data_IF_224191058018
#
_entry.id   IF_224191058018
#
_cell.length_a   1.000
_cell.length_b   1.000
_cell.length_c   1.000
_cell.angle_alpha   90.00
_cell.angle_beta   90.00
_cell.angle_gamma   90.00
#
_symmetry.space_group_name_H-M   'P 1'
#
loop_
_entity.id
_entity.type
_entity.pdbx_description
1 polymer ?
#
# COMPACT_ATOMS: atom_id res chain seq x y z
N UNK A 1 2.70 0.96 39.48
CA UNK A 1 2.47 -1.08 38.76
C UNK A 1 3.58 -1.59 38.38
N UNK A 2 4.26 -2.38 38.70
CA UNK A 2 5.25 -2.81 38.26
C UNK A 2 4.82 -3.90 37.26
N UNK A 3 5.19 -3.30 35.77
CA UNK A 3 4.46 -3.95 34.67
C UNK A 3 5.29 -5.29 34.73
N UNK A 4 4.42 -6.39 34.23
CA UNK A 4 4.98 -7.61 33.97
C UNK A 4 5.47 -7.27 32.54
N UNK A 5 6.35 -7.81 32.01
CA UNK A 5 7.35 -8.20 31.33
C UNK A 5 6.60 -9.67 30.49
N UNK A 6 5.78 -9.49 29.14
CA UNK A 6 5.60 -10.83 29.23
C UNK A 6 7.34 -11.44 28.24
N UNK A 7 7.66 -12.16 28.23
CA UNK A 7 8.60 -13.25 27.26
C UNK A 7 8.36 -14.14 26.54
N UNK A 8 8.42 -14.30 25.04
CA UNK A 8 7.93 -15.73 24.32
C UNK A 8 9.39 -15.88 23.69
N UNK A 9 9.55 -17.29 24.04
CA UNK A 9 10.47 -18.35 22.96
C UNK A 9 9.81 -18.39 21.58
N UNK A 10 10.38 -18.88 20.32
CA UNK A 10 9.86 -19.24 19.16
C UNK A 10 8.60 -20.45 19.68
N UNK A 11 9.23 -21.45 20.34
CA UNK A 11 8.24 -22.68 20.86
C UNK A 11 6.66 -21.92 21.19
N UNK A 12 6.98 -21.03 22.24
CA UNK A 12 5.84 -20.29 22.29
C UNK A 12 5.32 -19.55 21.52
N UNK A 13 5.64 -18.47 20.36
CA UNK A 13 4.89 -17.94 19.46
C UNK A 13 4.51 -19.04 18.43
N UNK A 14 5.13 -20.12 17.90
CA UNK A 14 4.39 -21.29 17.33
C UNK A 14 2.78 -21.88 17.42
N UNK A 15 3.25 -22.06 19.36
CA UNK A 15 2.10 -22.71 19.85
C UNK A 15 0.91 -21.75 19.97
N UNK A 16 1.06 -20.18 19.73
CA UNK A 16 -0.23 -18.85 20.00
C UNK A 16 -1.21 -19.76 18.78
N UNK A 17 -2.72 -19.49 19.29
CA UNK A 17 -3.82 -19.48 18.27
C UNK A 17 -3.30 -18.78 16.88
N UNK A 18 -3.70 -19.02 15.44
CA UNK A 18 -3.28 -18.48 14.39
C UNK A 18 -3.72 -16.95 14.60
N UNK A 19 -5.16 -16.44 15.09
CA UNK A 19 -5.24 -15.38 14.58
C UNK A 19 -4.07 -14.62 15.80
N UNK A 20 -4.40 -14.92 17.03
CA UNK A 20 -3.78 -14.16 18.08
C UNK A 20 -2.02 -13.83 17.38
N UNK A 21 -1.44 -14.80 16.94
CA UNK A 21 -0.03 -14.85 16.17
C UNK A 21 -0.07 -14.15 15.23
N UNK A 22 -0.77 -13.89 14.74
CA UNK A 22 -0.85 -13.06 13.57
C UNK A 22 -1.14 -11.26 13.70
N UNK A 23 -1.86 -11.14 14.70
CA UNK A 23 -2.08 -9.76 15.04
C UNK A 23 -1.14 -9.44 15.95
N UNK A 24 -0.58 -10.31 17.02
CA UNK A 24 0.94 -10.09 17.70
C UNK A 24 2.46 -9.29 16.61
N UNK A 25 2.42 -10.65 15.67
CA UNK A 25 3.83 -10.59 14.91
C UNK A 25 3.34 -9.28 14.18
N UNK A 26 2.48 -8.98 13.61
CA UNK A 26 2.28 -7.88 12.74
C UNK A 26 2.43 -6.06 13.63
N UNK A 27 2.07 -6.80 14.25
CA UNK A 27 2.02 -5.19 15.62
C UNK A 27 3.58 -4.79 15.75
N UNK A 28 4.48 -6.00 16.11
CA UNK A 28 5.78 -5.91 16.75
C UNK A 28 6.77 -5.08 16.07
N UNK A 29 6.04 -4.46 14.64
CA UNK A 29 7.09 -3.42 13.79
C UNK A 29 6.33 -1.97 13.91
N UNK A 30 5.94 -2.06 15.20
CA UNK A 30 5.00 -0.29 15.39
C UNK A 30 4.06 0.77 14.71
N UNK A 31 4.08 1.16 14.69
CA UNK A 31 3.06 2.03 13.99
C UNK A 31 3.18 1.75 11.92
N UNK A 32 2.44 1.44 11.50
CA UNK A 32 2.87 1.35 10.20
C UNK A 32 1.59 2.37 9.34
N UNK A 33 2.14 3.24 8.64
CA UNK A 33 1.18 4.25 7.86
C UNK A 33 0.26 3.16 6.91
N UNK A 34 -1.08 3.46 6.96
CA UNK A 34 -1.94 2.98 5.94
C UNK A 34 -1.82 3.83 4.61
N UNK A 35 -1.67 2.92 3.32
CA UNK A 35 -1.36 3.61 1.55
C UNK A 35 -2.65 2.83 1.14
N UNK A 36 -3.17 3.45 0.16
CA UNK A 36 -3.72 2.82 -0.80
C UNK A 36 -3.37 2.96 -1.92
N UNK A 37 -3.34 1.80 -2.64
CA UNK A 37 -2.33 1.06 -3.82
C UNK A 37 -3.37 1.43 -5.11
N UNK A 38 -3.53 2.23 -5.86
CA UNK A 38 -4.33 2.36 -7.33
C UNK A 38 -3.58 1.65 -8.57
N UNK A 39 -4.45 1.34 -9.29
CA UNK A 39 -3.56 0.79 -10.36
C UNK A 39 -4.91 0.68 -11.15
N UNK A 40 -4.34 0.29 -13.02
CA UNK A 40 -5.56 0.07 -13.77
C UNK A 40 -4.78 -0.82 -14.69
N UNK A 41 -5.46 -1.84 -14.90
CA UNK A 41 -5.89 -2.93 -15.88
C UNK A 41 -5.39 -1.83 -17.80
N UNK A 42 -4.79 -3.51 -18.60
CA UNK A 42 -4.80 -2.40 -20.20
C UNK A 42 -6.39 -2.30 -20.15
N UNK A 43 -7.35 -3.14 -19.68
CA UNK A 43 -8.65 -3.19 -20.60
C UNK A 43 -9.47 -1.17 -19.87
N UNK A 44 -8.64 -1.27 -19.18
CA UNK A 44 -8.90 0.55 -18.33
C UNK A 44 -9.89 0.20 -17.07
N UNK A 45 -10.12 -0.78 -16.63
CA UNK A 45 -10.62 -1.14 -15.31
C UNK A 45 -9.51 -0.65 -13.99
N UNK A 46 -10.13 0.21 -13.07
CA UNK A 46 -9.23 0.74 -12.11
C UNK A 46 -9.61 -0.08 -10.26
N UNK A 47 -8.64 -0.46 -9.66
CA UNK A 47 -8.66 -1.28 -8.86
C UNK A 47 -8.08 -0.74 -7.57
N UNK A 48 -8.22 -0.46 -6.65
CA UNK A 48 -7.81 0.16 -5.49
C UNK A 48 -7.43 -0.89 -3.90
N UNK A 49 -6.49 -1.06 -4.01
CA UNK A 49 -6.51 -1.35 -2.64
C UNK A 49 -5.50 -1.71 -1.32
N UNK A 50 -5.88 -1.86 0.29
CA UNK A 50 -5.16 -1.16 1.25
C UNK A 50 -4.17 -2.08 1.55
N UNK A 51 -2.36 -1.03 1.77
CA UNK A 51 -1.48 -1.52 2.22
C UNK A 51 -0.69 -1.15 3.07
N UNK A 52 -0.05 -1.91 4.42
CA UNK A 52 0.40 -0.91 5.03
C UNK A 52 1.70 -1.50 5.56
N UNK A 53 1.95 -1.93 4.34
CA UNK A 53 4.10 -2.52 4.16
C UNK A 53 4.74 -1.03 3.23
N UNK A 54 4.44 0.08 3.08
CA UNK A 54 5.39 0.85 1.79
C UNK A 54 5.96 1.17 2.77
N UNK A 55 7.18 0.92 2.24
CA UNK A 55 8.67 1.16 2.65
C UNK A 55 9.34 2.38 1.80
N UNK A 56 10.53 3.42 2.34
CA UNK A 56 11.09 4.17 1.13
C UNK A 56 12.21 3.40 1.29
N UNK A 57 12.93 2.49 0.27
CA UNK A 57 14.11 2.44 -0.22
C UNK A 57 15.29 3.20 -0.59
N UNK A 58 15.36 4.16 -1.70
CA UNK A 58 16.13 5.10 -1.43
C UNK A 58 15.42 6.73 -2.26
N UNK A 59 16.86 7.55 -2.10
CA UNK A 59 16.43 9.11 -2.47
C UNK A 59 16.75 9.23 -3.58
N UNK A 60 18.02 8.62 -4.50
CA UNK A 60 18.28 8.73 -5.29
C UNK A 60 19.05 7.32 -5.89
N UNK A 61 18.36 6.98 -6.53
CA UNK A 61 17.27 7.24 -7.35
C UNK A 61 16.02 6.68 -6.07
N UNK A 62 15.12 7.48 -6.82
CA UNK A 62 13.87 7.80 -5.59
C UNK A 62 12.80 7.09 -6.02
N UNK A 63 13.13 5.65 -4.97
CA UNK A 63 12.25 4.49 -5.00
C UNK A 63 11.73 4.28 -3.43
N UNK A 64 10.22 3.78 -3.76
CA UNK A 64 9.69 3.15 -2.43
C UNK A 64 9.29 1.26 -3.04
N UNK A 65 9.08 0.73 -2.34
CA UNK A 65 8.43 -0.69 -2.08
C UNK A 65 7.28 -0.89 -1.08
N UNK A 66 6.54 -1.97 -1.51
CA UNK A 66 5.85 -2.57 -0.97
C UNK A 66 5.83 -4.31 -0.70
N UNK A 67 5.12 -4.66 0.22
CA UNK A 67 4.56 -6.51 0.61
C UNK A 67 3.71 -6.49 -0.10
N UNK A 68 3.71 -7.61 -1.33
CA UNK A 68 2.35 -8.32 -1.77
C UNK A 68 2.34 -9.45 -0.39
N UNK A 69 1.42 -10.39 -0.54
CA UNK A 69 1.09 -11.24 0.15
C UNK A 69 1.38 -12.56 -1.01
N UNK A 70 1.51 -13.69 -0.96
CA UNK A 70 1.67 -15.00 -1.68
C UNK A 70 0.29 -14.92 -2.85
N UNK A 71 0.90 -14.66 -3.97
CA UNK A 71 -0.04 -14.91 -4.90
C UNK A 71 -0.01 -16.40 -5.36
N UNK A 72 -1.42 -16.62 -5.13
CA UNK A 72 -2.20 -17.96 -5.86
C UNK A 72 -1.81 -18.32 -7.34
N UNK A 73 -2.38 -19.17 -8.30
CA UNK A 73 -2.35 -19.19 -9.60
C UNK A 73 -3.31 -18.39 -10.58
N UNK A 74 -4.30 -17.44 -9.58
CA UNK A 74 -4.74 -16.17 -9.62
C UNK A 74 -4.68 -15.05 -9.18
N UNK A 75 -3.19 -14.12 -9.85
CA UNK A 75 -3.05 -12.55 -8.88
C UNK A 75 -3.91 -12.32 -8.67
N UNK A 76 -3.87 -11.52 -7.64
CA UNK A 76 -4.80 -10.39 -7.20
C UNK A 76 -4.38 -9.35 -8.54
N UNK A 77 -6.09 -8.30 -8.48
CA UNK A 77 -5.54 -7.20 -9.80
C UNK A 77 -4.82 -6.25 -9.37
N UNK A 78 -4.61 -6.06 -8.46
CA UNK A 78 -3.67 -4.76 -8.29
C UNK A 78 -2.22 -5.21 -8.57
N UNK A 79 -1.34 -6.92 -8.17
CA UNK A 79 -0.13 -7.22 -8.86
C UNK A 79 -0.85 -7.48 -10.46
N UNK A 80 -1.73 -7.81 -11.07
CA UNK A 80 -1.62 -8.24 -12.07
C UNK A 80 -1.77 -7.29 -13.39
N UNK A 81 -2.41 -5.91 -12.65
CA UNK A 81 -2.35 -4.30 -13.24
C UNK A 81 -0.79 -4.14 -13.36
N UNK A 82 -0.11 -4.01 -12.27
CA UNK A 82 1.14 -3.51 -12.21
C UNK A 82 1.85 -4.31 -12.86
N UNK A 83 1.61 -5.54 -13.49
CA UNK A 83 2.47 -6.31 -14.28
C UNK A 83 2.65 -6.37 -16.03
N UNK A 84 1.08 -5.84 -16.05
CA UNK A 84 0.46 -5.42 -17.34
C UNK A 84 1.17 -4.11 -17.96
N UNK A 85 1.51 -3.18 -16.83
CA UNK A 85 1.04 -2.13 -17.24
C UNK A 85 2.40 -0.92 -17.17
N UNK A 86 2.84 -1.45 -16.07
CA UNK A 86 4.17 -0.91 -15.19
C UNK A 86 4.06 0.45 -14.54
N UNK A 87 2.32 1.13 -14.26
CA UNK A 87 2.29 1.92 -13.41
C UNK A 87 1.13 1.83 -12.45
N UNK A 88 1.74 1.79 -10.90
CA UNK A 88 0.96 2.02 -9.88
C UNK A 88 1.01 3.41 -9.25
N UNK A 89 -0.52 3.91 -8.24
CA UNK A 89 0.14 5.20 -7.48
C UNK A 89 -0.08 4.41 -5.73
N UNK A 90 0.37 5.65 -5.14
CA UNK A 90 0.53 4.99 -3.28
C UNK A 90 0.03 6.59 -2.72
N UNK A 91 -0.92 6.33 -1.94
CA UNK A 91 -1.91 7.29 -1.77
C UNK A 91 -2.45 7.20 -0.48
N UNK A 92 -1.64 7.97 0.44
CA UNK A 92 -1.83 7.98 2.16
C UNK A 92 -3.63 8.37 2.40
N UNK A 93 -3.56 7.17 3.04
CA UNK A 93 -4.44 7.43 4.10
C UNK A 93 -4.96 8.69 5.28
N UNK A 94 -5.60 9.50 5.37
CA UNK A 94 -6.49 10.09 6.19
C UNK A 94 -7.06 9.59 7.48
N UNK A 95 -7.57 10.14 8.58
CA UNK A 95 -8.54 9.61 8.89
C UNK A 95 -9.90 9.98 8.74
N UNK A 96 -10.09 11.19 8.33
CA UNK A 96 -11.32 11.49 7.18
C UNK A 96 -11.98 10.00 5.92
N UNK A 97 -11.09 9.73 5.51
CA UNK A 97 -11.77 8.72 4.75
C UNK A 97 -11.03 6.76 5.36
N UNK A 98 -10.72 6.74 6.40
CA UNK A 98 -10.25 5.64 6.69
C UNK A 98 -10.59 4.08 6.93
N UNK A 99 -12.01 4.30 7.33
CA UNK A 99 -13.15 3.41 7.25
C UNK A 99 -13.35 3.03 5.83
N UNK A 100 -13.54 3.73 4.63
CA UNK A 100 -13.55 3.70 3.78
C UNK A 100 -12.54 2.95 2.81
N UNK A 101 -11.24 3.38 3.22
CA UNK A 101 -9.79 2.83 2.91
C UNK A 101 -9.66 1.40 3.47
N UNK A 102 -10.43 0.84 4.87
CA UNK A 102 -10.43 -0.59 4.91
C UNK A 102 -11.34 -1.52 4.25
N UNK A 103 -12.44 -0.81 3.58
CA UNK A 103 -13.55 -1.64 2.90
C UNK A 103 -12.77 -2.03 1.35
N UNK A 104 -11.51 -1.58 1.16
CA UNK A 104 -10.89 -2.17 -0.01
C UNK A 104 -10.22 -3.29 -0.09
N UNK A 105 -9.89 -3.88 1.50
CA UNK A 105 -9.75 -4.95 1.23
C UNK A 105 -10.90 -6.08 1.62
N UNK A 106 -12.16 -5.88 1.09
CA UNK A 106 -13.19 -6.51 0.76
C UNK A 106 -12.36 -7.47 -0.70
N UNK A 107 -12.75 -8.40 -1.17
CA UNK A 107 -12.81 -9.50 -2.52
C UNK A 107 -14.02 -8.66 -3.37
N UNK A 108 -13.38 -8.27 -4.12
CA UNK A 108 -14.41 -7.95 -5.25
C UNK A 108 -14.32 -8.94 -6.86
N UNK A 109 -15.00 -8.52 -7.52
CA UNK A 109 -14.83 -9.22 -9.18
C UNK A 109 -13.70 -8.13 -9.79
N UNK A 110 -12.91 -8.84 -10.79
CA UNK A 110 -12.09 -7.76 -11.73
C UNK A 110 -12.69 -7.05 -12.70
N UNK A 111 -13.97 -7.04 -12.66
CA UNK A 111 -14.68 -5.99 -13.45
C UNK A 111 -15.50 -4.65 -12.32
N UNK A 112 -15.24 -5.06 -11.01
CA UNK A 112 -15.74 -4.21 -9.81
C UNK A 112 -14.66 -4.05 -9.35
N UNK A 113 -14.41 -2.02 -9.03
CA UNK A 113 -13.84 -1.14 -8.71
C UNK A 113 -14.50 -0.62 -7.31
N UNK A 114 -12.48 -0.87 -6.45
CA UNK A 114 -13.17 -0.42 -5.18
C UNK A 114 -13.51 0.89 -5.27
N UNK A 115 -13.29 1.57 -6.23
CA UNK A 115 -13.00 3.20 -5.89
C UNK A 115 -14.57 3.53 -6.17
N UNK A 116 -14.92 2.32 -6.96
CA UNK A 116 -16.83 3.31 -7.51
C UNK A 116 -17.50 1.98 -5.77
N UNK A 117 -17.24 1.14 -5.82
CA UNK A 117 -17.99 0.09 -4.62
C UNK A 117 -17.83 1.03 -2.94
N UNK A 118 -16.80 1.76 -2.84
CA UNK A 118 -16.31 2.65 -1.62
C UNK A 118 -16.83 3.96 -1.83
N UNK A 119 -17.09 4.50 -2.75
CA UNK A 119 -17.25 6.05 -3.03
C UNK A 119 -15.84 6.89 -2.46
N UNK A 120 -14.95 6.41 -2.85
CA UNK A 120 -13.61 6.92 -3.26
C UNK A 120 -13.44 7.25 -4.13
N UNK A 121 -13.52 8.90 -4.47
CA UNK A 121 -12.92 9.60 -5.51
C UNK A 121 -11.94 9.39 -6.21
N UNK A 122 -11.90 9.11 -7.58
CA UNK A 122 -10.41 8.95 -8.57
C UNK A 122 -10.11 10.26 -9.02
N UNK A 123 -8.87 10.66 -9.32
CA UNK A 123 -7.97 11.45 -10.42
C UNK A 123 -7.01 10.97 -11.57
N UNK A 124 -7.02 11.43 -12.29
CA UNK A 124 -5.93 11.15 -13.11
C UNK A 124 -5.17 12.48 -13.67
N UNK A 125 -3.89 12.31 -13.11
CA UNK A 125 -3.13 13.45 -13.39
C UNK A 125 -2.10 13.77 -14.30
N UNK A 126 -2.18 14.59 -15.43
CA UNK A 126 -1.46 14.61 -16.47
C UNK A 126 -1.56 13.26 -16.90
N UNK A 127 -0.61 13.01 -17.96
CA UNK A 127 -0.54 11.74 -18.53
C UNK A 127 -0.22 10.51 -17.83
N UNK A 128 -0.36 10.37 -16.49
CA UNK A 128 -0.03 9.11 -15.90
C UNK A 128 -1.09 7.78 -15.60
N UNK A 129 -0.83 7.05 -15.80
CA UNK A 129 -1.44 5.84 -16.07
C UNK A 129 -2.70 5.54 -15.37
N UNK A 130 -2.06 5.21 -14.22
CA UNK A 130 -2.81 5.02 -13.14
C UNK A 130 -3.69 5.78 -12.00
N UNK A 131 -5.11 5.72 -11.79
CA UNK A 131 -5.57 6.36 -10.56
C UNK A 131 -4.92 6.93 -9.38
N UNK A 132 -4.91 7.90 -9.15
CA UNK A 132 -4.74 8.89 -7.68
C UNK A 132 -6.28 8.43 -6.77
N UNK A 133 -5.99 8.55 -5.99
CA UNK A 133 -7.09 8.89 -5.23
C UNK A 133 -7.07 10.51 -4.56
N UNK A 134 -8.38 11.11 -4.75
CA UNK A 134 -8.34 12.14 -4.55
C UNK A 134 -8.50 13.00 -3.43
N UNK A 135 -8.78 12.00 -2.68
CA UNK A 135 -9.16 12.90 -1.06
C UNK A 135 -7.54 12.51 -0.27
N UNK A 136 -6.87 12.04 -0.69
CA UNK A 136 -5.13 11.56 -0.65
C UNK A 136 -4.72 13.29 -0.69
N UNK A 137 -4.37 13.57 0.06
CA UNK A 137 -3.21 14.56 0.52
C UNK A 137 -1.73 14.60 -0.24
N UNK A 138 -1.03 13.09 0.23
CA UNK A 138 0.32 13.30 -0.65
C UNK A 138 -0.03 11.63 -1.43
N UNK A 139 0.06 11.82 -2.07
CA UNK A 139 0.43 10.50 -3.38
C UNK A 139 1.56 10.86 -4.82
N UNK A 140 1.94 9.50 -4.80
CA UNK A 140 3.31 9.46 -5.58
C UNK A 140 2.54 8.70 -6.60
N UNK A 141 2.90 8.57 -8.18
CA UNK A 141 3.41 7.45 -8.53
C UNK A 141 4.43 7.26 -9.30
N UNK A 142 3.97 6.21 -9.23
CA UNK A 142 5.65 5.36 -9.25
C UNK A 142 5.50 4.41 -10.84
N UNK A 143 6.54 4.29 -11.15
CA UNK A 143 6.56 2.92 -12.75
C UNK A 143 7.33 1.57 -11.40
N UNK A 144 6.73 0.74 -12.26
CA UNK A 144 7.37 -0.92 -11.56
C UNK A 144 8.88 -1.05 -11.95
N UNK A 145 9.42 -1.08 -10.89
CA UNK A 145 11.26 -1.60 -11.81
C UNK A 145 11.55 -3.16 -11.55
N UNK A 146 11.03 -4.10 -10.40
CA UNK A 146 11.36 -5.42 -9.71
C UNK A 146 10.21 -6.05 -9.01
N UNK A 147 10.11 -7.48 -8.52
CA UNK A 147 9.40 -7.94 -8.20
C UNK A 147 10.55 -8.75 -7.54
N UNK A 148 10.94 -8.61 -6.37
CA UNK A 148 11.75 -9.79 -5.65
C UNK A 148 11.48 -10.66 -4.27
N UNK A 149 11.11 -11.97 -5.16
CA UNK A 149 10.39 -12.97 -4.12
C UNK A 149 11.05 -13.30 -2.88
N UNK A 150 10.27 -13.49 -1.65
CA UNK A 150 10.63 -13.16 -0.42
C UNK A 150 10.68 -14.82 0.11
N UNK A 151 11.29 -15.37 1.17
CA UNK A 151 11.56 -16.81 1.70
C UNK A 151 10.33 -17.16 2.37
N UNK A 152 9.03 -15.94 2.29
CA UNK A 152 8.02 -16.73 3.15
C UNK A 152 6.82 -16.59 1.68
N UNK A 153 7.46 -16.20 0.67
CA UNK A 153 6.64 -16.69 -0.30
C UNK A 153 5.79 -15.22 -0.66
N UNK A 154 5.90 -14.20 0.40
CA UNK A 154 5.58 -13.07 -0.35
C UNK A 154 6.42 -12.38 -1.63
N UNK A 155 6.24 -10.93 -2.15
CA UNK A 155 6.94 -10.32 -3.08
C UNK A 155 7.25 -9.36 -2.49
N UNK A 156 8.36 -8.36 -2.49
CA UNK A 156 8.42 -7.34 -2.22
C UNK A 156 8.57 -6.46 -4.18
N UNK A 157 7.67 -5.88 -4.06
CA UNK A 157 7.29 -4.59 -5.44
C UNK A 157 8.04 -3.59 -5.76
N UNK A 158 9.13 -3.58 -6.49
CA UNK A 158 9.53 -2.05 -6.30
C UNK A 158 9.29 -1.33 -7.37
N UNK A 159 9.10 0.08 -7.14
CA UNK A 159 8.92 1.21 -8.35
C UNK A 159 9.67 2.44 -8.26
N UNK A 160 10.15 2.95 -9.70
CA UNK A 160 10.56 4.18 -9.46
C UNK A 160 9.52 5.30 -9.30
N UNK A 161 9.58 6.61 -8.46
CA UNK A 161 9.00 7.49 -8.32
C UNK A 161 9.04 8.33 -9.64
N UNK A 162 8.05 8.82 -10.31
CA UNK A 162 7.57 9.63 -11.57
C UNK A 162 7.08 10.59 -11.42
N UNK A 163 6.26 10.57 -10.33
CA UNK A 163 5.36 11.94 -9.87
C UNK A 163 5.30 11.71 -7.88
N UNK A 164 5.30 12.80 -7.61
CA UNK A 164 4.89 13.14 -6.60
C UNK A 164 4.11 14.24 -6.35
N UNK A 165 2.62 14.33 -5.44
CA UNK A 165 1.55 15.04 -5.29
C UNK A 165 1.71 15.79 -3.11
N UNK A 166 1.91 16.91 -3.16
CA UNK A 166 1.79 17.22 -2.10
C UNK A 166 1.01 18.43 -1.92
N UNK A 167 0.09 18.98 -0.83
CA UNK A 167 0.13 20.58 -0.58
C UNK A 167 1.43 21.26 -0.08
N UNK A 168 1.21 22.07 -1.31
CA UNK A 168 2.39 23.22 -1.04
C UNK A 168 3.08 23.94 0.30
N UNK A 169 2.10 24.28 1.30
CA UNK A 169 1.96 24.18 2.55
C UNK A 169 2.79 23.20 3.51
N UNK A 170 2.64 22.02 2.94
CA UNK A 170 2.88 21.07 3.90
C UNK A 170 4.72 20.82 4.03
N UNK A 171 5.21 21.77 2.99
CA UNK A 171 6.44 21.09 2.99
C UNK A 171 7.39 22.47 3.56
N UNK A 172 8.37 22.34 4.39
CA UNK A 172 9.69 22.99 5.18
C UNK A 172 10.43 23.01 3.93
N UNK A 173 11.56 24.62 4.56
CA UNK A 173 13.08 24.97 3.95
C UNK A 173 13.64 23.75 3.50
N UNK A 174 13.78 22.51 4.58
CA UNK A 174 14.30 21.23 4.20
C UNK A 174 14.10 20.23 3.64
N UNK A 175 12.56 20.46 2.96
CA UNK A 175 12.27 19.61 2.04
C UNK A 175 11.34 18.25 2.92
N UNK A 176 11.41 18.43 4.45
CA UNK A 176 10.39 17.71 5.04
C UNK A 176 8.90 17.43 5.05
N UNK A 177 8.14 16.96 4.74
CA UNK A 177 6.14 16.76 4.57
C UNK A 177 6.39 16.94 6.02
N UNK A 178 5.09 17.89 6.36
CA UNK A 178 4.39 17.90 7.40
C UNK A 178 3.01 16.85 7.36
N UNK A 179 2.66 15.85 7.50
CA UNK A 179 1.60 14.88 7.62
C UNK A 179 0.63 15.07 8.58
N UNK A 180 1.08 15.97 9.14
CA UNK A 180 -0.64 16.31 10.30
C UNK A 180 -2.15 17.01 9.79
#
# INVERSE_FOLDING_TARGET
LKSTKMKLNITDIDNLDRKYRLNLINSLSGIKPANLIGTRSKDGFDNLAIFSSVVHLGSNPAQFGFILRPQTNNPRDTYKNILQTNFYTINHVSDSFIKKAHYTSAKLTSDESEFDRMKIEKEFVDDFYAPFVKESKVKIGLKHLESVPLPNGCSMVIGNVKKVIYPEHSINELGQLDLE
#
